data_IF_015905750533
#
_entry.id   IF_015905750533
#
_cell.length_a   1.000
_cell.length_b   1.000
_cell.length_c   1.000
_cell.angle_alpha   90.00
_cell.angle_beta   90.00
_cell.angle_gamma   90.00
#
_symmetry.space_group_name_H-M   'P 1'
#
loop_
_entity.id
_entity.type
_entity.pdbx_description
1 polymer ?
#
# COMPACT_ATOMS: atom_id res chain seq x y z
N UNK A 1 -29.36 6.95 23.16
CA UNK A 1 -28.86 6.90 21.36
C UNK A 1 -27.80 6.87 21.26
N UNK A 2 -27.57 5.98 20.63
CA UNK A 2 -25.96 5.43 19.92
C UNK A 2 -26.02 6.26 18.38
N UNK A 3 -25.13 6.99 18.12
CA UNK A 3 -25.38 7.70 16.71
C UNK A 3 -23.49 6.68 16.34
N UNK A 4 -24.14 6.58 14.93
CA UNK A 4 -23.58 5.40 14.00
C UNK A 4 -22.87 6.35 13.11
N UNK A 5 -21.64 6.25 13.40
CA UNK A 5 -20.38 7.02 12.61
C UNK A 5 -20.11 5.97 11.90
N UNK A 6 -20.43 6.41 10.58
CA UNK A 6 -20.24 5.87 8.88
C UNK A 6 -18.51 6.21 8.84
N UNK A 7 -17.16 5.07 8.78
CA UNK A 7 -16.47 4.96 8.32
C UNK A 7 -16.37 5.54 7.04
N UNK A 8 -15.43 6.71 7.29
CA UNK A 8 -15.04 7.50 5.58
C UNK A 8 -13.59 6.84 5.50
N UNK A 9 -13.36 6.60 3.86
CA UNK A 9 -12.26 6.16 3.67
C UNK A 9 -11.90 6.88 2.33
N UNK A 10 -10.37 7.50 2.40
CA UNK A 10 -10.37 8.45 1.42
C UNK A 10 -9.04 7.89 0.36
N UNK A 11 -8.17 6.55 0.78
CA UNK A 11 -7.23 6.42 0.06
C UNK A 11 -7.79 4.96 -1.00
N UNK A 12 -7.92 4.88 -2.10
CA UNK A 12 -8.20 4.04 -3.21
C UNK A 12 -7.02 3.29 -3.69
N UNK A 13 -6.88 2.22 -3.53
CA UNK A 13 -5.82 1.13 -4.38
C UNK A 13 -6.83 0.69 -6.08
N UNK A 14 -6.07 1.13 -7.10
CA UNK A 14 -6.18 1.14 -8.45
C UNK A 14 -6.41 -0.43 -9.34
N UNK A 15 -5.66 -1.31 -7.94
CA UNK A 15 -5.98 -2.91 -7.97
C UNK A 15 -6.16 -3.37 -7.09
N UNK A 16 -7.01 -4.50 -7.27
CA UNK A 16 -7.31 -5.63 -6.04
C UNK A 16 -6.13 -6.70 -6.13
N UNK A 17 -4.91 -6.62 -7.11
CA UNK A 17 -4.26 -7.56 -7.15
C UNK A 17 -3.00 -7.15 -8.33
N UNK A 18 -1.60 -7.65 -7.74
CA UNK A 18 -0.25 -7.55 -8.62
C UNK A 18 0.10 -8.80 -8.62
N UNK A 19 0.17 -8.62 -10.33
CA UNK A 19 0.45 -10.51 -10.72
C UNK A 19 2.19 -9.96 -10.88
N UNK A 20 2.82 -10.80 -10.68
CA UNK A 20 4.80 -10.15 -10.27
C UNK A 20 4.82 -11.56 -11.68
N UNK A 21 5.35 -11.56 -12.41
CA UNK A 21 6.04 -12.37 -13.37
C UNK A 21 7.32 -13.00 -12.96
N UNK A 22 7.79 -13.61 -12.81
CA UNK A 22 9.64 -14.20 -13.02
C UNK A 22 10.38 -13.43 -13.48
N UNK A 23 9.78 -12.78 -14.88
CA UNK A 23 11.10 -11.93 -15.38
C UNK A 23 11.19 -10.56 -15.19
N UNK A 24 9.83 -10.01 -14.33
CA UNK A 24 9.89 -8.61 -13.94
C UNK A 24 10.81 -8.65 -12.67
N UNK A 25 10.94 -7.69 -12.89
CA UNK A 25 12.21 -6.69 -11.97
C UNK A 25 11.46 -5.76 -10.64
N UNK A 26 10.03 -5.03 -11.31
CA UNK A 26 9.26 -4.28 -10.39
C UNK A 26 7.61 -4.09 -11.07
N UNK A 27 6.85 -3.92 -10.16
CA UNK A 27 5.90 -3.23 -10.35
C UNK A 27 5.20 -2.38 -9.91
N UNK A 28 4.22 -1.68 -10.24
CA UNK A 28 3.85 -0.04 -9.62
C UNK A 28 2.39 -0.81 -9.58
N UNK A 29 2.18 0.17 -8.22
CA UNK A 29 0.83 0.10 -7.53
C UNK A 29 -0.17 1.70 -7.78
N UNK A 30 -0.80 2.31 -7.95
CA UNK A 30 -1.48 3.06 -8.08
C UNK A 30 -2.38 3.58 -7.06
N UNK A 31 -2.16 4.19 -6.41
CA UNK A 31 -2.97 5.03 -5.27
C UNK A 31 -3.84 6.22 -5.61
N UNK A 32 -5.01 6.47 -5.61
CA UNK A 32 -5.56 8.05 -5.55
C UNK A 32 -6.43 8.72 -3.88
N UNK A 33 -6.24 9.78 -3.55
CA UNK A 33 -7.03 9.72 -2.61
C UNK A 33 -8.05 10.89 -3.00
N UNK A 34 -9.55 9.78 -2.70
CA UNK A 34 -10.12 10.55 -2.97
C UNK A 34 -11.31 11.20 -1.70
N UNK A 35 -10.34 10.92 -0.78
CA UNK A 35 -11.07 11.70 0.26
C UNK A 35 -10.97 13.55 0.40
N UNK A 36 -11.85 14.21 0.97
CA UNK A 36 -11.72 15.11 1.10
C UNK A 36 -10.36 16.07 2.06
N UNK A 37 -9.71 15.53 2.60
CA UNK A 37 -8.40 15.74 3.59
C UNK A 37 -6.98 15.05 3.50
N UNK A 38 -6.23 15.83 3.48
CA UNK A 38 -4.60 15.26 3.25
C UNK A 38 -4.55 13.72 3.85
N UNK A 39 -3.81 12.48 3.26
CA UNK A 39 -3.36 11.68 4.08
C UNK A 39 -2.39 11.08 4.42
N UNK A 40 -1.81 10.53 5.60
CA UNK A 40 -0.29 10.29 5.79
C UNK A 40 -0.54 8.44 5.45
N UNK A 41 0.00 7.88 4.30
CA UNK A 41 0.00 6.81 4.13
C UNK A 41 1.59 5.82 4.25
N UNK A 42 1.31 5.02 4.81
CA UNK A 42 2.16 3.84 5.39
C UNK A 42 1.88 2.86 4.38
N UNK A 43 2.73 2.36 3.85
CA UNK A 43 2.64 0.92 3.07
C UNK A 43 3.85 0.12 3.19
N UNK A 44 3.48 -1.64 3.79
CA UNK A 44 4.57 -2.53 3.82
C UNK A 44 3.59 -3.64 3.13
N UNK A 45 4.45 -5.21 3.07
CA UNK A 45 3.74 -6.17 2.59
C UNK A 45 4.36 -6.67 3.88
N UNK A 46 3.11 -8.16 4.00
CA UNK A 46 3.11 -9.49 4.83
C UNK A 46 2.69 -10.56 4.80
N UNK A 47 3.38 -11.53 4.80
CA UNK A 47 3.14 -13.39 4.40
C UNK A 47 1.68 -13.73 4.87
N UNK A 48 0.53 -12.96 4.70
CA UNK A 48 -0.52 -13.61 5.30
C UNK A 48 -1.24 -13.38 6.73
N UNK A 49 0.12 -12.75 7.71
CA UNK A 49 -1.11 -12.51 8.41
C UNK A 49 -0.36 -10.88 8.95
N UNK A 50 -2.04 -9.86 8.87
CA UNK A 50 -1.82 -8.72 8.80
C UNK A 50 -1.60 -8.29 10.64
N UNK A 51 -1.61 -9.02 11.50
CA UNK A 51 -1.12 -8.93 12.66
C UNK A 51 0.44 -8.45 13.04
N UNK A 52 1.40 -8.85 12.26
CA UNK A 52 2.47 -8.80 11.75
C UNK A 52 2.83 -7.28 11.72
N UNK A 53 3.69 -6.32 12.19
CA UNK A 53 4.51 -5.08 12.39
C UNK A 53 5.49 -5.12 11.10
N UNK A 54 5.58 -4.18 10.75
CA UNK A 54 6.48 -4.14 9.37
C UNK A 54 8.07 -4.23 9.92
N UNK A 55 8.55 -4.22 10.86
CA UNK A 55 9.29 -4.64 11.74
C UNK A 55 9.59 -6.05 11.76
N UNK A 56 8.94 -6.80 12.11
CA UNK A 56 8.74 -8.06 12.16
C UNK A 56 8.46 -9.43 10.74
N UNK A 57 8.09 -8.72 9.67
CA UNK A 57 8.24 -9.29 8.17
C UNK A 57 9.27 -9.12 7.59
N UNK A 58 9.42 -10.64 7.42
CA UNK A 58 10.86 -10.53 5.99
C UNK A 58 9.43 -10.94 4.83
N UNK A 59 9.82 -10.48 3.51
CA UNK A 59 8.82 -10.44 2.61
C UNK A 59 9.64 -10.12 1.28
N UNK A 60 10.16 -10.92 -0.05
CA UNK A 60 11.16 -11.46 -0.76
C UNK A 60 10.74 -9.74 -1.61
N UNK A 61 10.18 -8.85 -1.35
CA UNK A 61 9.72 -7.80 -2.14
C UNK A 61 9.85 -6.21 -0.73
N UNK A 62 9.94 -4.68 -1.38
CA UNK A 62 10.13 -3.51 -0.90
C UNK A 62 9.08 -3.17 -1.65
N UNK A 63 8.25 -1.83 -1.10
CA UNK A 63 7.38 -1.34 -1.37
C UNK A 63 8.00 0.03 -1.16
N UNK A 64 8.03 1.30 -2.11
CA UNK A 64 8.90 2.91 -2.34
C UNK A 64 8.10 3.76 -2.99
N UNK A 65 7.73 4.87 -2.07
CA UNK A 65 7.92 5.43 -0.83
C UNK A 65 7.22 5.06 0.24
N UNK A 66 7.98 3.84 1.31
CA UNK A 66 7.30 3.22 2.34
C UNK A 66 6.04 4.48 3.79
N UNK A 67 6.38 5.53 3.30
CA UNK A 67 5.28 6.61 3.86
C UNK A 67 5.72 7.59 3.56
N UNK A 68 4.45 8.45 3.04
CA UNK A 68 3.94 9.59 2.38
C UNK A 68 2.71 10.20 2.59
N UNK A 69 2.81 11.54 2.53
CA UNK A 69 1.37 12.09 2.61
C UNK A 69 0.97 12.08 1.46
N UNK A 70 -0.35 11.77 0.41
CA UNK A 70 -1.49 12.38 -0.05
C UNK A 70 -2.12 13.77 -0.10
N UNK A 71 -2.00 14.76 -0.44
CA UNK A 71 -3.15 15.75 -0.97
C UNK A 71 -4.74 15.41 -1.43
N UNK A 72 -5.36 15.68 -0.93
CA UNK A 72 -6.73 15.63 -1.41
C UNK A 72 -7.29 15.94 -3.01
N UNK A 73 -7.26 14.76 -3.43
CA UNK A 73 -7.92 14.60 -4.71
C UNK A 73 -6.46 14.17 -5.95
N UNK A 74 -5.18 13.69 -5.37
CA UNK A 74 -4.44 13.25 -5.76
C UNK A 74 -4.13 11.94 -6.06
N UNK A 75 -3.11 11.45 -6.98
CA UNK A 75 -2.64 10.38 -7.31
C UNK A 75 -1.13 9.66 -6.60
N UNK A 76 -0.98 8.87 -6.38
CA UNK A 76 0.22 8.61 -5.99
C UNK A 76 0.81 7.64 -6.46
N UNK A 77 2.05 6.78 -6.97
CA UNK A 77 2.72 5.27 -7.25
C UNK A 77 3.87 5.17 -6.00
N UNK A 78 3.16 3.63 -5.88
CA UNK A 78 3.83 2.83 -5.22
C UNK A 78 4.78 1.85 -6.20
N UNK A 79 6.13 1.86 -5.75
CA UNK A 79 6.78 0.56 -6.65
C UNK A 79 7.12 -0.20 -5.72
N UNK A 80 6.67 -1.47 -5.86
CA UNK A 80 7.08 -2.81 -5.79
C UNK A 80 8.38 -3.48 -6.11
N UNK A 81 9.57 -4.24 -5.66
CA UNK A 81 10.71 -3.91 -6.04
C UNK A 81 10.81 -5.59 -5.59
N UNK A 82 11.61 -6.50 -6.39
CA UNK A 82 11.86 -7.89 -5.74
C UNK A 82 13.15 -7.66 -5.50
N UNK A 83 13.41 -7.60 -4.02
CA UNK A 83 14.82 -7.95 -3.36
C UNK A 83 15.45 -9.37 -3.42
N UNK A 84 15.22 -9.78 -4.28
CA UNK A 84 16.18 -11.39 -4.19
C UNK A 84 16.37 -11.84 -3.17
N UNK A 85 15.86 -11.80 -2.20
CA UNK A 85 15.27 -13.62 -1.13
C UNK A 85 15.02 -14.35 -1.67
N UNK A 86 15.03 -15.32 -0.90
CA UNK A 86 14.51 -16.32 -1.44
C UNK A 86 12.58 -16.80 -1.03
N UNK A 87 11.87 -17.10 -2.54
CA UNK A 87 10.43 -17.21 -2.30
C UNK A 87 10.14 -18.43 -0.85
#
# INVERSE_FOLDING_TARGET
>A
MQVLSAAQAGVVVGATRVIFRESDQEATVRLSNEGEYPALVEAWMDNGDASVTPDKVTTPFTLTPPLFRMEPHRGQTLRMLYTREPL
#
